data_IF_979915355584
#
_entry.id   IF_979915355584
#
_cell.length_a   1.000
_cell.length_b   1.000
_cell.length_c   1.000
_cell.angle_alpha   90.00
_cell.angle_beta   90.00
_cell.angle_gamma   90.00
#
_symmetry.space_group_name_H-M   'P 1'
#
loop_
_entity.id
_entity.type
_entity.pdbx_description
1 polymer ?
#
# COMPACT_ATOMS: atom_id res chain seq x y z
N UNK A 1 18.60 -17.83 -8.50
CA UNK A 1 18.94 -17.89 -7.63
C UNK A 1 19.20 -15.76 -7.64
N UNK A 2 18.22 -15.59 -6.87
CA UNK A 2 17.74 -14.06 -6.95
C UNK A 2 18.94 -12.87 -6.39
N UNK A 3 19.66 -12.23 -6.96
CA UNK A 3 20.18 -10.77 -6.82
C UNK A 3 19.15 -9.91 -5.74
N UNK A 4 18.24 -9.87 -5.50
CA UNK A 4 17.43 -9.83 -4.39
C UNK A 4 18.19 -9.79 -3.18
N UNK A 5 18.58 -11.22 -3.08
CA UNK A 5 19.67 -11.37 -1.61
C UNK A 5 20.83 -11.12 -1.33
N UNK A 6 21.35 -10.78 -2.62
CA UNK A 6 22.71 -9.40 -2.85
C UNK A 6 22.77 -8.52 -2.00
N UNK A 7 21.55 -7.39 -1.95
CA UNK A 7 20.95 -6.08 -1.62
C UNK A 7 20.87 -5.92 -0.12
N UNK A 8 20.28 -6.99 0.20
CA UNK A 8 19.84 -6.86 1.41
C UNK A 8 21.26 -7.35 2.67
N UNK A 9 22.14 -8.31 1.96
CA UNK A 9 23.15 -8.66 2.63
C UNK A 9 24.46 -7.61 2.31
N UNK A 10 24.24 -6.77 1.44
CA UNK A 10 25.49 -5.98 1.29
C UNK A 10 25.01 -4.74 2.07
N UNK A 11 23.60 -4.45 2.04
CA UNK A 11 23.19 -3.34 3.63
C UNK A 11 23.60 -3.98 4.79
N UNK A 12 23.92 -5.24 5.24
CA UNK A 12 24.01 -5.96 6.43
C UNK A 12 25.19 -5.96 6.50
N UNK A 13 26.10 -5.66 5.68
CA UNK A 13 27.46 -6.15 5.96
C UNK A 13 28.09 -4.92 5.85
N UNK A 14 27.60 -3.50 5.02
CA UNK A 14 27.69 -2.33 5.78
C UNK A 14 28.05 -1.78 7.17
N UNK A 15 27.37 -2.17 8.17
CA UNK A 15 26.64 -2.09 9.22
C UNK A 15 27.70 -2.71 10.15
N UNK A 16 28.84 -3.55 10.07
CA UNK A 16 28.90 -5.35 10.80
C UNK A 16 30.65 -4.40 11.70
N UNK A 17 30.80 -3.51 10.94
CA UNK A 17 32.38 -3.08 11.44
C UNK A 17 32.77 -1.59 11.83
N UNK A 18 33.28 -1.97 13.24
CA UNK A 18 33.71 -0.83 14.67
C UNK A 18 34.70 0.17 13.67
N UNK A 19 34.46 1.64 14.55
CA UNK A 19 35.08 2.79 13.83
C UNK A 19 37.18 2.72 14.22
N UNK A 20 37.54 2.90 13.64
CA UNK A 20 38.63 3.42 14.00
C UNK A 20 38.32 5.17 13.10
N UNK A 21 38.82 6.11 14.08
CA UNK A 21 39.86 7.53 14.48
C UNK A 21 39.29 8.16 15.64
N UNK A 22 40.56 8.35 16.33
CA UNK A 22 40.39 9.09 17.57
C UNK A 22 40.70 10.56 17.31
N UNK A 23 39.47 11.49 17.54
CA UNK A 23 39.85 13.39 18.02
C UNK A 23 39.56 13.17 19.21
N UNK A 24 40.45 14.67 18.97
CA UNK A 24 41.01 15.36 20.09
C UNK A 24 39.75 16.37 20.43
N UNK A 25 39.18 16.62 21.80
CA UNK A 25 38.16 17.93 21.82
C UNK A 25 38.77 19.20 22.45
N UNK A 26 38.24 20.09 21.99
CA UNK A 26 38.28 21.40 22.12
C UNK A 26 37.64 21.33 23.27
N UNK A 27 38.26 22.91 23.90
CA UNK A 27 37.80 23.23 25.38
C UNK A 27 36.30 23.82 25.53
N UNK A 28 35.71 23.76 26.62
CA UNK A 28 34.60 24.11 27.01
C UNK A 28 34.59 25.72 27.20
N UNK A 29 33.86 26.77 27.12
CA UNK A 29 33.66 27.49 28.11
C UNK A 29 32.61 27.80 29.23
N UNK A 30 32.81 27.70 30.36
CA UNK A 30 32.09 27.51 31.43
C UNK A 30 31.25 29.20 31.53
N UNK A 31 30.23 28.86 32.07
CA UNK A 31 29.76 30.01 33.09
C UNK A 31 28.43 29.69 33.20
N UNK A 32 28.01 29.72 35.24
CA UNK A 32 26.87 29.45 35.59
C UNK A 32 25.91 30.54 35.81
N UNK A 33 24.54 30.51 35.93
CA UNK A 33 23.81 31.56 36.89
C UNK A 33 22.94 30.76 37.59
N UNK A 34 22.54 30.79 39.11
CA UNK A 34 21.64 30.15 40.16
C UNK A 34 20.55 30.02 39.12
N UNK A 35 20.22 29.06 40.11
CA UNK A 35 19.16 28.47 41.11
C UNK A 35 17.88 29.92 42.07
N UNK A 36 16.78 29.90 41.54
CA UNK A 36 16.05 30.77 43.01
C UNK A 36 14.84 30.13 42.46
N UNK A 37 13.88 29.63 44.10
CA UNK A 37 12.49 29.08 43.79
C UNK A 37 11.15 29.75 44.51
N UNK A 38 10.54 28.98 44.72
CA UNK A 38 9.11 29.43 45.68
C UNK A 38 7.99 30.20 45.40
N UNK A 39 6.98 29.98 45.74
CA UNK A 39 6.04 28.60 46.64
C UNK A 39 4.29 28.89 45.53
N UNK A 40 4.07 27.41 46.35
CA UNK A 40 2.40 27.60 46.44
C UNK A 40 1.74 28.32 47.30
N UNK A 41 0.42 29.12 47.04
CA UNK A 41 -0.38 29.27 47.80
C UNK A 41 -1.87 28.69 47.13
N UNK A 42 -2.62 28.24 47.90
CA UNK A 42 -3.91 27.39 47.88
C UNK A 42 -5.28 27.60 48.61
N UNK A 43 -5.93 28.11 47.82
CA UNK A 43 -7.17 28.71 48.43
C UNK A 43 -7.88 29.72 47.55
N UNK A 44 -8.85 28.48 46.68
CA UNK A 44 -10.34 28.64 47.00
C UNK A 44 -10.74 27.79 45.84
N UNK A 45 -12.10 26.91 46.44
CA UNK A 45 -12.51 26.13 45.40
C UNK A 45 -14.06 26.80 44.95
N UNK A 46 -14.20 27.00 43.79
CA UNK A 46 -15.34 26.94 43.13
C UNK A 46 -15.65 26.56 41.60
N UNK A 47 -15.88 25.39 41.48
CA UNK A 47 -16.39 24.43 40.06
C UNK A 47 -16.99 25.32 39.23
N UNK A 48 -16.83 25.93 38.21
CA UNK A 48 -17.01 26.22 36.76
C UNK A 48 -17.04 25.62 36.01
N UNK A 49 -17.86 25.01 35.42
CA UNK A 49 -18.14 24.17 34.22
C UNK A 49 -17.94 25.25 33.14
N UNK A 50 -16.36 25.46 32.53
CA UNK A 50 -16.26 26.55 31.27
C UNK A 50 -15.93 25.45 29.93
N UNK A 51 -17.02 26.24 29.11
CA UNK A 51 -16.62 25.18 27.77
C UNK A 51 -15.20 25.17 27.28
N UNK A 52 -14.80 23.77 26.99
CA UNK A 52 -13.60 23.46 26.00
C UNK A 52 -13.09 24.43 25.29
N UNK A 53 -12.76 25.42 25.12
CA UNK A 53 -11.64 26.24 24.23
C UNK A 53 -10.85 25.20 23.82
N UNK A 54 -11.05 24.80 22.31
CA UNK A 54 -9.91 24.39 21.54
C UNK A 54 -9.20 25.22 21.74
N UNK A 55 -7.81 25.02 22.53
CA UNK A 55 -6.74 26.26 21.57
C UNK A 55 -6.75 25.84 20.94
N UNK A 56 -6.44 26.98 19.70
CA UNK A 56 -5.61 27.09 18.80
C UNK A 56 -4.52 25.80 18.72
N UNK A 57 -4.20 25.04 17.46
CA UNK A 57 -2.91 23.95 17.76
C UNK A 57 -1.63 24.94 17.54
N UNK A 58 -0.86 24.40 18.51
CA UNK A 58 0.59 25.48 18.61
C UNK A 58 1.40 25.09 17.66
N UNK A 59 1.60 25.29 16.27
CA UNK A 59 2.14 24.77 15.53
C UNK A 59 4.01 25.64 15.15
N UNK A 60 4.76 24.97 15.70
CA UNK A 60 5.68 25.14 15.77
C UNK A 60 6.45 24.75 13.90
N UNK A 61 7.27 25.59 13.61
CA UNK A 61 8.05 25.85 12.35
C UNK A 61 9.10 24.50 12.86
N UNK A 62 9.38 23.58 11.47
CA UNK A 62 10.31 22.70 11.72
C UNK A 62 12.01 23.59 11.79
N UNK A 63 12.75 22.55 12.63
CA UNK A 63 14.09 22.83 12.61
C UNK A 63 14.83 22.83 10.69
N UNK A 64 15.03 23.66 10.16
CA UNK A 64 15.32 23.41 9.01
C UNK A 64 16.66 22.95 8.67
N UNK A 65 16.09 21.62 7.61
CA UNK A 65 17.42 20.85 7.54
C UNK A 65 17.82 21.63 6.25
N UNK A 66 19.51 21.71 5.48
CA UNK A 66 19.71 22.56 4.74
C UNK A 66 19.07 22.10 2.84
N UNK A 67 18.61 22.58 1.77
CA UNK A 67 17.91 22.43 1.05
C UNK A 67 18.24 21.03 -0.15
N UNK A 68 20.02 21.29 0.60
CA UNK A 68 20.09 19.63 -0.45
C UNK A 68 20.32 18.41 0.59
N UNK A 69 20.13 18.22 1.45
CA UNK A 69 19.61 17.06 2.34
C UNK A 69 18.87 16.11 1.72
N UNK A 70 18.70 14.74 1.72
CA UNK A 70 17.77 13.82 1.15
C UNK A 70 17.30 13.22 2.11
N UNK A 71 17.34 14.64 3.60
CA UNK A 71 16.15 14.51 4.59
C UNK A 71 14.70 14.87 4.50
N UNK A 72 13.57 14.64 4.22
CA UNK A 72 12.34 15.15 3.98
C UNK A 72 12.67 15.98 5.06
N UNK A 73 12.23 17.42 4.10
CA UNK A 73 11.40 18.26 5.88
C UNK A 73 10.20 18.54 6.41
N UNK A 74 9.47 18.01 7.18
CA UNK A 74 7.96 18.56 7.72
C UNK A 74 7.61 19.42 7.37
N UNK A 75 6.49 19.73 6.78
CA UNK A 75 5.64 20.41 6.37
C UNK A 75 5.07 21.36 7.89
N UNK A 76 5.00 20.18 9.01
CA UNK A 76 4.60 21.33 10.24
C UNK A 76 4.45 19.85 11.32
N UNK A 77 4.36 20.30 12.56
CA UNK A 77 3.86 19.09 13.44
C UNK A 77 2.52 20.13 14.06
N UNK A 78 1.91 19.06 14.79
CA UNK A 78 0.45 18.93 15.26
C UNK A 78 0.87 18.38 16.57
N UNK A 79 0.79 19.54 17.85
CA UNK A 79 1.02 18.96 19.04
C UNK A 79 -0.40 18.60 19.45
N UNK A 80 -0.98 17.04 19.66
CA UNK A 80 -1.85 16.80 20.19
C UNK A 80 -1.75 15.87 21.43
N UNK A 81 -3.15 16.03 22.22
CA UNK A 81 -2.78 15.59 23.73
C UNK A 81 -2.24 14.63 24.17
N UNK A 82 -2.36 13.69 23.31
CA UNK A 82 -1.28 12.09 23.90
C UNK A 82 -0.30 11.89 22.00
N UNK A 83 -0.17 12.61 21.53
CA UNK A 83 0.60 11.83 20.55
C UNK A 83 1.19 13.38 19.31
N UNK A 84 2.44 13.64 18.91
CA UNK A 84 2.78 14.46 18.00
C UNK A 84 2.59 13.95 16.42
N UNK A 85 2.05 14.73 15.65
CA UNK A 85 1.63 14.34 14.35
C UNK A 85 2.76 15.01 13.29
N UNK A 86 3.45 14.19 12.92
CA UNK A 86 4.61 14.83 11.75
C UNK A 86 4.11 15.02 10.02
N UNK A 87 4.07 16.18 9.92
CA UNK A 87 3.16 16.15 8.45
C UNK A 87 4.22 16.41 7.32
N UNK A 88 4.55 15.64 6.27
CA UNK A 88 5.20 16.19 5.09
C UNK A 88 4.69 15.81 3.77
N UNK A 89 5.42 16.72 3.13
CA UNK A 89 5.02 16.33 1.47
C UNK A 89 4.87 14.89 1.32
N UNK A 90 3.83 14.46 0.38
CA UNK A 90 3.64 13.24 0.06
C UNK A 90 4.49 12.62 -0.97
N UNK A 91 5.28 11.39 -0.46
CA UNK A 91 6.07 10.88 -1.55
C UNK A 91 5.39 9.49 -1.75
N UNK A 92 4.63 9.30 -3.36
CA UNK A 92 3.61 8.11 -3.55
C UNK A 92 4.90 6.99 -3.43
N UNK A 93 5.93 6.94 -3.89
CA UNK A 93 6.48 5.60 -4.45
C UNK A 93 7.76 5.36 -3.58
N UNK A 94 8.02 4.43 -3.02
CA UNK A 94 9.01 3.69 -2.13
C UNK A 94 10.24 3.19 -2.86
N UNK A 95 10.80 2.38 -2.30
CA UNK A 95 12.05 1.66 -2.90
C UNK A 95 11.59 0.40 -2.96
N UNK A 96 11.21 -0.03 -2.60
CA UNK A 96 10.22 -1.32 -2.78
C UNK A 96 9.44 -1.24 -3.25
N UNK A 97 8.56 -0.27 -3.05
CA UNK A 97 7.31 -0.10 -4.99
C UNK A 97 8.00 -0.14 -5.74
N UNK A 98 9.15 0.23 -6.28
CA UNK A 98 9.80 0.27 -7.49
C UNK A 98 10.39 -1.29 -7.71
N UNK A 99 10.84 -1.45 -6.41
CA UNK A 99 11.34 -2.54 -6.75
C UNK A 99 10.36 -3.98 -7.43
N UNK A 100 9.15 -3.66 -6.94
CA UNK A 100 7.99 -4.62 -7.20
C UNK A 100 7.15 -4.36 -8.65
N UNK A 101 7.42 -2.99 -8.79
CA UNK A 101 6.68 -2.47 -10.21
C UNK A 101 7.48 -2.17 -11.16
N UNK A 102 8.74 -1.58 -10.65
CA UNK A 102 9.38 -1.29 -11.60
C UNK A 102 11.02 -1.83 -11.33
N UNK A 103 11.50 -3.42 -11.20
CA UNK A 103 12.14 -3.67 -10.70
C UNK A 103 13.43 -3.20 -12.08
N UNK A 104 13.03 -3.68 -13.15
CA UNK A 104 14.07 -2.95 -14.57
C UNK A 104 14.19 -1.36 -14.49
N UNK A 105 13.50 -0.28 -13.81
CA UNK A 105 13.90 0.58 -13.59
C UNK A 105 15.34 1.28 -12.89
N UNK A 106 14.85 0.46 -11.72
CA UNK A 106 16.36 -0.04 -10.89
C UNK A 106 17.27 -0.53 -10.70
N UNK A 107 16.72 -1.52 -11.49
CA UNK A 107 18.24 -2.50 -12.15
C UNK A 107 19.42 -1.81 -12.72
N UNK A 108 19.05 -0.45 -13.79
CA UNK A 108 19.67 0.11 -14.23
C UNK A 108 20.69 0.39 -13.41
N UNK A 109 22.45 0.01 -13.51
CA UNK A 109 23.40 0.66 -12.62
C UNK A 109 23.73 1.61 -12.90
N UNK A 110 23.61 2.41 -13.31
CA UNK A 110 23.67 4.07 -12.79
C UNK A 110 22.71 4.38 -11.97
N UNK A 111 21.74 3.96 -12.00
CA UNK A 111 20.16 4.49 -11.05
C UNK A 111 20.51 3.58 -9.94
N UNK A 112 20.64 2.35 -9.52
CA UNK A 112 20.99 2.03 -8.30
C UNK A 112 22.08 2.27 -7.80
N UNK A 113 23.64 2.69 -8.50
CA UNK A 113 24.16 3.05 -8.10
C UNK A 113 24.02 4.55 -7.59
N UNK A 114 23.50 5.43 -8.27
CA UNK A 114 22.99 6.90 -7.90
C UNK A 114 21.93 6.98 -6.78
N UNK A 115 20.66 5.71 -6.89
CA UNK A 115 20.25 5.59 -5.15
C UNK A 115 21.04 5.20 -4.05
N UNK A 116 22.05 4.29 -4.03
CA UNK A 116 22.86 3.95 -2.88
C UNK A 116 23.66 5.23 -2.57
N UNK A 117 24.56 5.85 -3.65
CA UNK A 117 25.00 6.87 -3.61
C UNK A 117 24.47 8.12 -2.12
N UNK A 118 22.99 8.65 -2.39
CA UNK A 118 22.32 9.34 -2.05
C UNK A 118 22.31 8.79 -0.55
N UNK A 119 21.88 7.25 -0.33
CA UNK A 119 21.48 6.82 0.47
C UNK A 119 22.78 6.79 1.74
N UNK A 120 23.81 6.53 0.97
CA UNK A 120 25.02 6.46 1.85
C UNK A 120 25.56 7.79 2.36
N UNK A 121 25.37 8.88 1.75
CA UNK A 121 26.00 10.00 1.80
C UNK A 121 25.18 10.62 2.39
N UNK A 122 24.01 10.58 2.56
CA UNK A 122 22.71 10.91 3.62
C UNK A 122 23.29 10.52 5.77
N UNK A 123 23.19 8.74 5.09
CA UNK A 123 23.82 7.90 6.50
C UNK A 123 24.90 8.88 6.85
N UNK A 124 26.35 9.11 6.28
CA UNK A 124 27.32 9.28 6.92
C UNK A 124 27.15 11.23 7.41
N UNK A 125 26.20 11.88 6.46
CA UNK A 125 25.96 13.29 7.08
C UNK A 125 25.22 13.13 8.58
N UNK A 126 24.27 12.23 8.74
CA UNK A 126 23.22 12.12 9.77
C UNK A 126 24.58 11.36 10.79
N UNK A 127 25.31 10.44 10.73
CA UNK A 127 26.55 10.04 11.74
C UNK A 127 27.85 10.88 11.90
N UNK A 128 27.56 12.04 10.98
CA UNK A 128 28.83 13.18 11.47
C UNK A 128 28.04 14.23 12.40
N UNK A 129 27.22 13.88 12.47
CA UNK A 129 26.70 14.90 13.53
C UNK A 129 25.86 13.73 14.79
N UNK A 130 26.43 12.62 14.98
CA UNK A 130 25.77 12.25 16.05
C UNK A 130 24.59 11.46 15.91
N UNK A 131 23.72 11.50 15.07
CA UNK A 131 22.43 10.96 14.91
C UNK A 131 22.49 10.09 14.05
N UNK A 132 21.62 9.05 13.99
CA UNK A 132 21.46 7.57 13.22
C UNK A 132 20.21 7.64 12.70
N UNK A 133 19.88 7.23 11.91
CA UNK A 133 18.63 6.76 10.91
C UNK A 133 18.27 5.40 11.80
N UNK A 134 16.94 5.27 12.05
CA UNK A 134 16.56 3.87 12.42
C UNK A 134 16.46 2.66 12.06
N UNK A 135 15.40 2.04 11.74
CA UNK A 135 14.98 0.94 11.25
C UNK A 135 15.74 1.67 9.50
N UNK A 136 15.62 0.90 8.81
CA UNK A 136 15.98 1.61 6.97
C UNK A 136 16.28 -0.02 6.29
N UNK A 137 14.93 0.36 5.99
CA UNK A 137 14.74 -0.59 4.32
C UNK A 137 14.24 -0.36 3.12
N UNK A 138 14.11 -0.87 2.59
CA UNK A 138 13.20 -0.20 1.23
C UNK A 138 11.73 0.36 1.24
N UNK A 139 11.61 -0.11 1.98
CA UNK A 139 10.39 0.71 2.33
C UNK A 139 9.95 1.96 2.83
N UNK A 140 11.24 2.34 3.24
CA UNK A 140 11.85 3.47 4.09
C UNK A 140 12.62 4.41 3.32
N UNK A 141 12.69 4.11 2.15
CA UNK A 141 13.42 4.75 1.05
C UNK A 141 12.17 5.31 0.13
N UNK A 142 12.30 6.04 0.06
CA UNK A 142 11.09 7.03 -1.02
C UNK A 142 11.94 7.70 -1.90
N UNK A 143 11.66 7.41 -3.32
CA UNK A 143 12.62 7.63 -4.59
C UNK A 143 11.23 8.44 -5.62
N UNK A 144 11.52 9.50 -6.15
CA UNK A 144 10.90 10.41 -7.23
C UNK A 144 11.30 9.71 -8.80
N UNK A 145 10.92 9.66 -10.01
CA UNK A 145 10.94 9.90 -11.21
C UNK A 145 12.60 9.85 -11.76
N UNK A 146 12.98 10.89 -11.12
CA UNK A 146 14.53 11.18 -11.59
C UNK A 146 15.48 10.38 -10.76
N UNK A 147 14.94 9.13 -9.56
CA UNK A 147 15.99 8.70 -8.81
C UNK A 147 16.40 9.28 -7.63
N UNK A 148 15.79 10.44 -7.18
CA UNK A 148 16.59 11.52 -6.06
C UNK A 148 15.61 10.82 -5.15
N UNK A 149 16.56 9.98 -3.55
CA UNK A 149 16.54 9.45 -2.79
C UNK A 149 15.54 10.55 -1.77
N UNK A 150 14.71 10.37 -0.95
CA UNK A 150 13.62 11.13 0.54
C UNK A 150 13.76 10.28 0.98
N UNK A 151 14.91 10.49 2.66
CA UNK A 151 14.43 9.90 3.78
C UNK A 151 13.83 10.46 4.63
N UNK A 152 12.91 9.67 5.61
CA UNK A 152 12.19 10.21 6.75
C UNK A 152 12.64 9.40 8.10
N UNK A 153 12.30 10.14 9.10
CA UNK A 153 11.61 9.18 10.52
C UNK A 153 13.45 9.23 11.21
N UNK A 154 13.79 10.51 11.46
CA UNK A 154 14.91 10.77 12.36
C UNK A 154 14.17 10.27 13.57
N UNK A 155 14.78 8.82 14.77
CA UNK A 155 14.73 8.77 15.76
C UNK A 155 15.26 9.55 16.42
N UNK A 156 15.12 9.94 17.51
CA UNK A 156 15.77 10.71 18.47
C UNK A 156 16.43 9.76 19.23
N UNK A 157 17.74 9.98 19.79
CA UNK A 157 18.50 9.53 20.26
C UNK A 157 17.89 9.30 21.78
N UNK A 158 17.26 7.48 22.12
CA UNK A 158 17.10 7.20 23.35
C UNK A 158 18.29 8.49 24.44
N UNK A 159 17.93 8.64 25.27
CA UNK A 159 18.78 9.80 26.27
C UNK A 159 19.45 8.92 27.06
N UNK A 160 19.27 7.56 26.91
CA UNK A 160 20.21 6.48 27.25
C UNK A 160 20.28 5.66 26.27
N UNK A 161 21.50 5.37 25.56
CA UNK A 161 22.32 4.19 25.02
C UNK A 161 21.97 3.17 25.77
N UNK A 162 20.97 2.23 25.70
CA UNK A 162 21.26 0.63 26.91
C UNK A 162 22.95 0.47 27.06
N UNK A 163 23.18 0.52 28.40
CA UNK A 163 24.63 -0.08 28.43
C UNK A 163 24.47 -1.24 27.90
N UNK A 164 25.41 -1.80 27.11
CA UNK A 164 26.18 -3.19 26.58
C UNK A 164 26.68 -3.88 27.83
N UNK A 165 25.92 -4.11 28.85
CA UNK A 165 25.90 -4.85 30.22
C UNK A 165 26.68 -6.04 29.51
N UNK A 166 28.12 -6.97 29.58
CA UNK A 166 28.69 -8.05 29.24
C UNK A 166 27.87 -9.26 28.56
N UNK A 167 28.39 -9.50 27.51
CA UNK A 167 27.71 -10.87 27.22
C UNK A 167 26.49 -10.98 26.59
N UNK A 168 26.04 -10.46 25.09
CA UNK A 168 25.24 -10.82 24.71
C UNK A 168 25.04 -12.58 24.38
N UNK A 169 24.76 -13.42 24.96
CA UNK A 169 24.39 -15.01 24.49
C UNK A 169 24.27 -14.81 22.97
N UNK A 170 25.65 -15.93 22.60
CA UNK A 170 25.40 -15.97 20.78
C UNK A 170 24.47 -16.37 20.64
N UNK A 171 23.65 -14.90 19.79
CA UNK A 171 22.44 -15.24 18.81
C UNK A 171 22.17 -16.88 18.34
N UNK A 172 21.50 -17.26 19.09
CA UNK A 172 20.81 -18.73 18.75
C UNK A 172 20.15 -18.55 18.00
N UNK A 173 20.20 -18.81 16.67
CA UNK A 173 19.32 -18.77 15.30
C UNK A 173 18.10 -19.78 16.05
N UNK A 174 17.09 -19.21 16.84
CA UNK A 174 15.94 -20.09 17.00
C UNK A 174 15.39 -20.55 15.54
N UNK A 175 15.84 -21.85 15.45
CA UNK A 175 15.21 -22.06 14.03
C UNK A 175 13.43 -21.86 14.41
N UNK A 176 12.94 -20.99 13.98
CA UNK A 176 11.23 -20.82 13.82
C UNK A 176 11.09 -22.21 12.88
N UNK A 177 9.89 -22.61 13.33
CA UNK A 177 9.44 -23.74 12.59
C UNK A 177 9.38 -23.02 11.48
N UNK A 178 9.48 -23.74 9.70
CA UNK A 178 9.28 -23.14 8.62
C UNK A 178 8.32 -22.56 8.21
N UNK A 179 8.08 -21.33 7.74
CA UNK A 179 6.90 -20.24 7.89
C UNK A 179 5.90 -21.18 7.02
N UNK A 180 4.77 -22.10 7.60
CA UNK A 180 3.88 -22.89 6.55
C UNK A 180 3.51 -21.67 5.87
N UNK A 181 3.76 -22.26 3.89
CA UNK A 181 3.84 -21.89 2.56
C UNK A 181 1.87 -21.13 2.83
N UNK A 182 1.15 -20.03 2.55
CA UNK A 182 0.23 -19.49 2.73
C UNK A 182 -0.81 -20.63 1.52
N UNK A 183 -0.29 -20.72 0.72
CA UNK A 183 -1.12 -21.86 -0.24
C UNK A 183 -1.49 -22.84 0.79
N UNK A 184 -0.58 -23.47 1.35
CA UNK A 184 -0.12 -25.23 1.86
C UNK A 184 -1.58 -25.06 3.08
N UNK A 185 -2.00 -23.94 4.04
CA UNK A 185 -2.89 -23.26 4.91
C UNK A 185 -3.99 -23.22 4.07
N UNK A 186 -4.01 -22.50 3.22
CA UNK A 186 -5.32 -22.46 1.83
C UNK A 186 -5.93 -24.07 1.64
N UNK A 187 -4.98 -24.25 0.64
CA UNK A 187 -5.69 -25.71 0.63
C UNK A 187 -5.68 -26.85 1.51
N UNK A 188 -5.19 -26.66 2.42
CA UNK A 188 -5.72 -27.62 3.67
C UNK A 188 -6.76 -27.30 4.57
N UNK A 189 -7.77 -25.70 3.86
CA UNK A 189 -9.09 -25.60 4.57
C UNK A 189 -8.09 -24.68 5.99
N UNK A 190 -7.24 -24.28 6.51
CA UNK A 190 -7.18 -23.77 7.47
C UNK A 190 -6.97 -22.19 8.14
N UNK A 191 -6.75 -21.22 6.41
CA UNK A 191 -7.41 -20.43 6.22
C UNK A 191 -8.75 -20.20 5.31
N UNK A 192 -9.27 -18.87 5.22
CA UNK A 192 -10.37 -18.34 4.75
C UNK A 192 -9.91 -18.44 3.19
N UNK A 193 -10.92 -18.07 2.24
CA UNK A 193 -10.53 -17.44 1.11
C UNK A 193 -10.18 -15.92 0.67
N UNK A 194 -10.70 -15.57 1.69
CA UNK A 194 -10.23 -14.19 1.76
C UNK A 194 -9.23 -13.97 2.84
N UNK A 195 -8.53 -14.44 3.72
CA UNK A 195 -7.62 -14.11 4.32
C UNK A 195 -6.57 -14.59 2.92
N UNK A 196 -6.34 -15.67 2.31
CA UNK A 196 -5.86 -15.86 1.27
C UNK A 196 -5.88 -14.89 0.18
N UNK A 197 -6.58 -14.43 0.16
CA UNK A 197 -6.51 -13.29 -1.20
C UNK A 197 -5.81 -11.88 -0.51
N UNK A 198 -6.21 -11.73 0.54
CA UNK A 198 -5.20 -10.54 1.32
C UNK A 198 -3.87 -10.62 1.56
N UNK A 199 -3.54 -12.09 2.26
CA UNK A 199 -1.78 -12.66 1.49
C UNK A 199 -1.41 -12.41 0.65
N UNK A 200 -2.25 -12.94 -1.01
CA UNK A 200 -1.66 -12.58 -2.26
C UNK A 200 -1.80 -11.36 -2.22
N UNK A 201 -2.64 -10.39 -2.09
CA UNK A 201 -2.54 -8.79 -2.06
C UNK A 201 -1.11 -8.42 -1.67
N UNK A 202 -1.18 -8.68 -0.74
CA UNK A 202 0.08 -8.21 0.74
C UNK A 202 1.71 -8.59 -0.25
N UNK A 203 1.54 -9.84 -0.54
CA UNK A 203 2.76 -10.18 -1.69
C UNK A 203 2.54 -9.71 -2.81
N UNK A 204 1.66 -8.91 -3.65
CA UNK A 204 1.65 -8.07 -5.11
C UNK A 204 2.51 -7.08 -4.71
N UNK A 205 2.51 -6.11 -3.20
CA UNK A 205 2.74 -5.29 -3.25
C UNK A 205 1.65 -4.03 -2.95
N UNK A 206 -0.01 -4.58 -2.71
CA UNK A 206 -1.06 -3.90 -2.62
C UNK A 206 -1.22 -3.70 -1.17
N UNK A 207 -1.84 -2.57 -0.81
CA UNK A 207 -2.49 -2.22 0.79
C UNK A 207 -3.51 -1.16 0.75
N UNK A 208 -4.08 -1.31 1.93
CA UNK A 208 -5.47 -0.58 1.24
C UNK A 208 -5.15 1.32 2.31
N UNK A 209 -5.13 2.24 1.95
CA UNK A 209 -5.39 3.28 1.70
C UNK A 209 -4.43 4.22 1.12
N UNK A 210 -3.97 3.56 -0.31
CA UNK A 210 -3.79 3.68 -1.91
C UNK A 210 -4.32 3.16 -2.95
N UNK A 211 -5.06 4.01 -3.96
CA UNK A 211 -5.45 3.49 -4.63
C UNK A 211 -5.01 2.90 -5.36
N UNK A 212 -3.66 3.63 -5.48
CA UNK A 212 -2.73 3.34 -6.76
C UNK A 212 -2.28 1.48 -6.62
N UNK A 213 -2.03 1.20 -5.10
CA UNK A 213 -1.89 -0.17 -4.55
C UNK A 213 -2.79 -0.90 -4.27
N UNK A 214 -3.95 -0.64 -4.23
CA UNK A 214 -5.13 -0.98 -3.76
C UNK A 214 -5.48 -2.96 -4.01
N UNK A 215 -5.66 -3.59 -2.75
CA UNK A 215 -6.02 -4.75 -3.21
C UNK A 215 -7.15 -4.73 -3.48
N UNK A 216 -7.19 -6.07 -4.68
CA UNK A 216 -8.14 -6.32 -5.73
C UNK A 216 -8.81 -7.80 -5.41
N UNK A 217 -10.21 -8.02 -5.16
CA UNK A 217 -10.67 -9.20 -4.69
C UNK A 217 -11.56 -9.39 -6.26
N UNK A 218 -11.85 -11.25 -6.16
CA UNK A 218 -12.79 -11.44 -7.48
C UNK A 218 -14.31 -10.68 -7.19
N UNK A 219 -14.75 -10.48 -8.31
CA UNK A 219 -16.61 -10.59 -7.94
C UNK A 219 -16.96 -12.18 -8.07
N UNK A 220 -17.91 -12.61 -7.57
CA UNK A 220 -18.42 -13.43 -7.24
C UNK A 220 -19.68 -13.94 -8.15
N UNK A 221 -20.42 -12.81 -8.32
CA UNK A 221 -21.78 -13.19 -9.39
C UNK A 221 -22.11 -11.66 -9.74
N UNK A 222 -22.55 -12.02 -10.94
CA UNK A 222 -22.97 -10.41 -11.46
C UNK A 222 -24.37 -9.56 -10.83
N UNK A 223 -24.92 -10.43 -10.02
CA UNK A 223 -26.25 -9.09 -9.79
C UNK A 223 -27.65 -9.48 -9.70
N UNK A 224 -27.82 -10.57 -10.97
CA UNK A 224 -28.74 -10.47 -11.58
C UNK A 224 -29.33 -10.86 -11.58
N UNK A 225 -29.53 -12.29 -10.50
CA UNK A 225 -30.14 -13.34 -10.44
C UNK A 225 -30.90 -12.73 -8.62
N UNK A 226 -32.51 -13.65 -8.61
CA UNK A 226 -33.22 -13.77 -7.24
C UNK A 226 -32.03 -14.07 -5.90
N UNK A 227 -30.62 -14.55 -6.33
CA UNK A 227 -30.27 -15.15 -5.17
C UNK A 227 -28.50 -14.69 -5.72
N UNK A 228 -27.96 -14.81 -4.08
CA UNK A 228 -25.96 -14.81 -4.30
C UNK A 228 -26.23 -15.94 -5.46
N UNK A 229 -26.41 -16.95 -5.26
CA UNK A 229 -25.80 -17.91 -6.21
C UNK A 229 -26.72 -18.22 -7.45
N UNK A 230 -27.15 -17.33 -7.87
CA UNK A 230 -28.12 -17.77 -8.91
C UNK A 230 -27.54 -17.72 -10.39
N UNK A 231 -26.61 -16.69 -10.31
CA UNK A 231 -25.35 -16.46 -11.81
C UNK A 231 -23.77 -16.14 -10.72
N UNK A 232 -23.66 -17.48 -10.85
CA UNK A 232 -21.88 -17.62 -10.01
C UNK A 232 -21.34 -16.67 -11.88
N UNK A 233 -20.02 -15.81 -11.04
CA UNK A 233 -19.20 -15.36 -12.13
C UNK A 233 -18.32 -16.84 -12.71
N UNK A 234 -18.09 -16.91 -13.97
CA UNK A 234 -16.70 -17.37 -14.57
C UNK A 234 -15.73 -16.83 -14.22
N UNK A 235 -14.63 -17.87 -13.82
CA UNK A 235 -13.34 -17.74 -12.68
C UNK A 235 -12.81 -17.63 -13.84
N UNK A 236 -12.49 -18.70 -14.82
CA UNK A 236 -11.54 -18.76 -16.07
C UNK A 236 -11.49 -17.26 -17.03
N UNK A 237 -12.31 -16.39 -16.60
CA UNK A 237 -12.04 -15.12 -17.20
C UNK A 237 -11.96 -13.90 -16.15
N UNK A 238 -11.11 -12.80 -16.56
CA UNK A 238 -11.00 -11.44 -15.73
C UNK A 238 -12.31 -10.74 -16.23
N UNK A 239 -12.57 -9.65 -14.81
CA UNK A 239 -13.73 -8.62 -15.71
C UNK A 239 -13.81 -8.14 -16.54
N UNK A 240 -12.32 -7.69 -17.00
CA UNK A 240 -12.46 -7.07 -18.27
C UNK A 240 -12.32 -7.58 -19.72
N UNK A 241 -11.78 -9.10 -19.56
CA UNK A 241 -12.46 -9.63 -21.08
C UNK A 241 -13.94 -10.32 -20.80
N UNK A 242 -14.14 -9.95 -19.40
CA UNK A 242 -16.24 -9.99 -19.71
C UNK A 242 -16.51 -9.09 -20.30
N UNK A 243 -16.59 -7.75 -19.83
CA UNK A 243 -16.54 -6.82 -19.67
C UNK A 243 -16.44 -5.81 -21.56
N UNK A 244 -14.95 -6.60 -21.83
CA UNK A 244 -14.70 -5.62 -23.60
C UNK A 244 -15.62 -6.90 -24.23
N UNK A 245 -15.15 -8.08 -24.30
CA UNK A 245 -15.24 -9.41 -25.25
C UNK A 245 -14.20 -9.75 -25.72
N UNK A 246 -13.76 -10.77 -26.46
CA UNK A 246 -12.88 -11.22 -26.98
C UNK A 246 -12.50 -10.78 -28.48
N UNK A 247 -13.17 -10.42 -29.54
CA UNK A 247 -13.02 -9.15 -30.67
C UNK A 247 -12.02 -7.90 -30.04
N UNK A 248 -12.62 -6.96 -28.91
CA UNK A 248 -11.32 -5.80 -28.43
C UNK A 248 -10.02 -6.41 -28.13
N UNK A 249 -10.43 -7.41 -27.60
CA UNK A 249 -9.42 -7.79 -26.72
C UNK A 249 -8.03 -8.44 -27.82
N UNK A 250 -8.54 -8.78 -28.97
CA UNK A 250 -7.85 -9.87 -30.06
C UNK A 250 -6.91 -8.33 -30.36
N UNK A 251 -8.12 -7.53 -31.41
CA UNK A 251 -7.58 -6.23 -31.73
C UNK A 251 -6.57 -5.53 -31.22
N UNK A 252 -6.75 -5.29 -29.54
CA UNK A 252 -5.68 -4.81 -28.96
C UNK A 252 -4.23 -5.49 -28.65
N UNK A 253 -4.26 -6.63 -28.50
CA UNK A 253 -3.21 -7.33 -29.27
C UNK A 253 -2.36 -7.48 -30.26
N UNK A 254 -3.13 -6.98 -31.52
CA UNK A 254 -2.86 -7.06 -32.57
C UNK A 254 -1.96 -5.59 -32.59
N UNK A 255 -2.22 -4.79 -31.78
CA UNK A 255 -1.95 -3.52 -31.59
C UNK A 255 0.45 -3.21 -31.82
N UNK A 256 0.66 -2.27 -31.51
CA UNK A 256 1.97 -1.96 -31.88
C UNK A 256 2.88 -2.44 -30.53
N UNK A 257 2.30 -2.18 -29.66
CA UNK A 257 2.52 -3.05 -28.02
C UNK A 257 1.38 -4.18 -27.60
N UNK A 258 2.14 -5.58 -28.22
CA UNK A 258 0.95 -6.84 -28.21
C UNK A 258 0.66 -7.38 -26.68
N UNK A 259 -0.78 -6.13 -26.34
CA UNK A 259 -1.12 -6.61 -24.44
C UNK A 259 -2.84 -6.83 -24.50
N UNK A 260 -3.72 -7.50 -23.67
CA UNK A 260 -5.23 -7.65 -23.32
C UNK A 260 -5.51 -6.67 -22.31
N UNK A 261 -4.54 -6.24 -21.25
CA UNK A 261 -4.87 -5.43 -20.34
C UNK A 261 -4.23 -4.34 -20.04
N UNK A 262 -4.48 -3.28 -19.67
CA UNK A 262 -3.65 -2.42 -18.90
C UNK A 262 -3.63 -2.26 -17.59
N UNK A 263 -4.64 -2.31 -17.01
CA UNK A 263 -4.52 -2.42 -15.60
C UNK A 263 -5.39 -3.36 -14.69
N UNK A 264 -5.54 -3.74 -13.50
CA UNK A 264 -6.43 -5.00 -13.03
C UNK A 264 -7.82 -3.89 -12.44
N UNK A 265 -7.43 -2.76 -11.75
CA UNK A 265 -8.41 -1.82 -10.79
C UNK A 265 -7.22 -0.11 -11.60
N UNK A 266 -8.23 -0.01 -12.28
CA UNK A 266 -8.19 1.60 -12.40
C UNK A 266 -8.43 2.67 -11.09
N UNK A 267 -7.91 3.29 -10.67
CA UNK A 267 -7.87 4.90 -10.04
C UNK A 267 -9.25 5.26 -10.23
N UNK A 268 -9.93 5.36 -11.49
CA UNK A 268 -11.42 5.90 -11.80
C UNK A 268 -12.15 5.14 -11.15
N UNK A 269 -11.99 3.31 -11.55
CA UNK A 269 -13.14 2.60 -11.20
C UNK A 269 -12.93 2.66 -9.16
N UNK A 270 -12.14 2.60 -8.81
CA UNK A 270 -11.57 2.82 -7.69
C UNK A 270 -12.96 3.69 -6.83
N UNK A 271 -12.74 4.55 -7.35
CA UNK A 271 -13.51 6.03 -7.16
C UNK A 271 -14.91 5.96 -7.67
N UNK A 272 -14.89 5.04 -8.61
CA UNK A 272 -16.97 5.25 -8.56
C UNK A 272 -17.28 4.09 -7.20
N UNK A 273 -16.55 2.97 -7.12
CA UNK A 273 -16.94 2.19 -6.26
C UNK A 273 -17.28 3.04 -4.91
N UNK A 274 -16.00 3.58 -4.57
CA UNK A 274 -16.23 4.32 -3.33
C UNK A 274 -17.21 5.65 -3.56
N UNK A 275 -17.73 6.07 -4.28
CA UNK A 275 -18.13 7.65 -4.92
C UNK A 275 -18.73 8.07 -3.91
N UNK A 276 -20.03 7.02 -3.04
CA UNK A 276 -21.30 7.11 -2.06
C UNK A 276 -20.31 7.75 -0.56
N UNK A 277 -18.68 7.53 -0.54
CA UNK A 277 -18.07 7.41 0.63
C UNK A 277 -17.39 8.61 0.45
N UNK A 278 -16.65 9.38 -0.92
CA UNK A 278 -15.71 9.81 -1.18
C UNK A 278 -16.17 11.37 -1.31
N UNK A 279 -15.33 12.33 -0.49
CA UNK A 279 -15.74 13.77 -1.24
C UNK A 279 -15.70 14.15 -2.46
N UNK A 280 -16.35 15.43 -2.77
CA UNK A 280 -17.13 15.67 -4.45
C UNK A 280 -15.58 16.37 -4.71
N UNK A 281 -14.91 17.11 -4.21
CA UNK A 281 -13.36 17.50 -4.57
C UNK A 281 -12.53 16.49 -5.05
N UNK A 282 -12.52 14.93 -4.53
CA UNK A 282 -11.54 13.89 -4.53
C UNK A 282 -12.07 13.58 -6.01
N UNK A 283 -13.28 13.35 -6.11
CA UNK A 283 -14.13 12.38 -7.04
C UNK A 283 -13.41 13.50 -8.68
N UNK A 284 -13.94 14.58 -8.63
CA UNK A 284 -13.65 15.83 -9.43
C UNK A 284 -12.27 15.75 -9.82
N UNK A 285 -11.16 15.36 -8.63
CA UNK A 285 -9.87 14.89 -9.64
C UNK A 285 -9.20 13.60 -10.21
N UNK A 286 -10.06 12.47 -10.01
CA UNK A 286 -9.87 11.54 -10.51
C UNK A 286 -11.10 11.03 -11.63
N UNK A 287 -12.66 11.04 -11.27
CA UNK A 287 -13.28 10.44 -12.41
C UNK A 287 -13.65 11.37 -13.31
N UNK A 288 -13.88 12.91 -12.38
CA UNK A 288 -14.49 13.74 -13.68
C UNK A 288 -14.45 15.21 -13.16
N UNK A 289 -13.96 16.03 -13.56
CA UNK A 289 -13.14 17.62 -13.45
C UNK A 289 -15.01 18.05 -12.91
N UNK A 290 -16.05 18.02 -13.76
CA UNK A 290 -16.75 19.15 -13.61
C UNK A 290 -17.81 17.57 -12.35
N UNK A 291 -18.62 17.94 -11.10
CA UNK A 291 -19.31 16.49 -10.55
C UNK A 291 -20.65 16.59 -10.81
N UNK A 292 -21.43 15.40 -11.48
CA UNK A 292 -22.59 15.05 -11.93
C UNK A 292 -22.79 13.74 -11.49
N UNK A 293 -23.62 13.66 -10.24
CA UNK A 293 -24.00 12.82 -9.75
C UNK A 293 -24.98 11.56 -9.89
N UNK A 294 -25.63 12.29 -11.14
CA UNK A 294 -26.70 11.45 -11.60
C UNK A 294 -25.85 10.10 -12.78
N UNK A 295 -24.57 10.17 -13.06
CA UNK A 295 -24.04 9.55 -13.85
C UNK A 295 -22.92 8.24 -13.50
N UNK A 296 -23.27 8.39 -11.70
CA UNK A 296 -23.02 7.36 -10.96
C UNK A 296 -23.59 6.27 -11.64
N UNK A 297 -23.46 4.85 -11.17
CA UNK A 297 -24.09 3.75 -11.04
C UNK A 297 -25.28 4.04 -10.26
N UNK A 298 -26.37 3.71 -10.11
CA UNK A 298 -26.95 3.70 -9.56
C UNK A 298 -27.39 2.33 -8.35
N UNK A 299 -27.13 1.33 -8.82
CA UNK A 299 -27.02 0.00 -8.43
C UNK A 299 -26.11 -0.71 -8.81
N UNK A 300 -25.68 -1.46 -8.13
CA UNK A 300 -24.62 -2.56 -7.80
C UNK A 300 -24.60 -3.41 -8.82
N UNK A 301 -25.81 -4.00 -9.55
CA UNK A 301 -25.95 -4.68 -10.70
C UNK A 301 -25.52 -3.62 -11.44
N UNK A 302 -25.91 -2.64 -11.80
CA UNK A 302 -25.25 -1.80 -12.92
C UNK A 302 -23.45 -1.16 -12.95
N UNK A 303 -23.42 -1.41 -11.29
CA UNK A 303 -21.76 -0.95 -11.20
C UNK A 303 -21.24 -1.87 -11.64
N UNK A 304 -21.42 -3.40 -11.61
CA UNK A 304 -20.84 -4.60 -12.10
C UNK A 304 -20.80 -4.57 -13.51
N UNK A 305 -22.05 -4.38 -14.03
CA UNK A 305 -22.03 -3.94 -15.82
C UNK A 305 -20.82 -2.94 -16.56
N UNK A 306 -21.06 -2.46 -15.65
CA UNK A 306 -20.35 -0.59 -16.25
C UNK A 306 -18.92 -0.72 -16.37
N UNK A 307 -18.45 -1.00 -15.13
CA UNK A 307 -16.96 -1.29 -14.70
C UNK A 307 -16.51 -2.63 -15.09
N UNK A 308 -15.45 -2.27 -15.95
CA UNK A 308 -14.15 -3.40 -16.53
C UNK A 308 -13.53 -4.13 -15.29
N UNK A 309 -13.31 -3.42 -14.18
CA UNK A 309 -12.27 -3.93 -13.06
C UNK A 309 -13.05 -4.98 -11.94
N UNK A 310 -11.54 -5.68 -11.69
CA UNK A 310 -12.36 -6.64 -10.16
C UNK A 310 -12.43 -5.48 -9.10
N UNK A 311 -12.83 -6.31 -7.88
CA UNK A 311 -13.77 -5.94 -6.85
C UNK A 311 -12.44 -5.65 -6.04
N UNK A 312 -13.39 -4.97 -4.84
CA UNK A 312 -12.33 -4.41 -3.76
C UNK A 312 -12.93 -5.33 -2.52
N UNK A 313 -11.69 -5.32 -1.42
CA UNK A 313 -12.30 -5.93 -0.43
C UNK A 313 -13.78 -5.44 0.63
N UNK A 314 -13.37 -3.72 0.55
CA UNK A 314 -14.99 -3.44 0.84
C UNK A 314 -16.49 -3.90 0.56
N UNK A 315 -16.67 -4.76 -0.31
CA UNK A 315 -17.81 -5.06 -0.87
C UNK A 315 -17.78 -6.32 -0.56
N UNK A 316 -17.11 -7.17 0.82
CA UNK A 316 -17.05 -7.83 1.85
C UNK A 316 -17.11 -7.34 3.02
N UNK A 317 -16.57 -6.35 3.40
CA UNK A 317 -16.45 -6.19 4.90
C UNK A 317 -17.11 -4.98 4.99
N UNK A 318 -17.39 -4.04 4.34
CA UNK A 318 -17.99 -2.43 4.74
C UNK A 318 -19.59 -2.32 4.40
N UNK A 319 -20.27 -2.02 5.20
CA UNK A 319 -21.98 -2.06 4.81
C UNK A 319 -22.08 -0.60 4.63
N UNK A 320 -20.85 0.70 5.19
CA UNK A 320 -21.08 1.76 5.19
C UNK A 320 -20.73 2.04 3.66
N UNK A 321 -20.15 1.11 2.18
CA UNK A 321 -19.76 1.57 1.02
C UNK A 321 -21.01 1.77 0.56
N UNK A 322 -22.31 1.77 0.89
CA UNK A 322 -23.69 1.98 -0.04
C UNK A 322 -24.33 2.94 0.63
N UNK A 323 -23.73 3.73 1.52
CA UNK A 323 -24.49 4.74 1.85
C UNK A 323 -24.05 5.80 2.10
N UNK A 324 -24.73 6.66 1.19
CA UNK A 324 -23.89 7.59 0.68
C UNK A 324 -23.86 9.66 1.29
N UNK A 325 -22.86 9.83 1.83
CA UNK A 325 -22.70 11.03 2.34
C UNK A 325 -23.02 12.07 1.74
N UNK A 326 -23.26 12.18 0.07
CA UNK A 326 -23.37 13.41 -0.56
C UNK A 326 -25.66 13.37 -0.74
N UNK A 327 -26.29 14.60 -0.50
CA UNK A 327 -27.28 14.42 -0.21
C UNK A 327 -28.11 14.58 -1.70
N UNK A 328 -27.49 14.80 -3.06
CA UNK A 328 -27.38 14.54 -4.36
C UNK A 328 -27.18 13.24 -4.96
N UNK A 329 -26.67 12.54 -4.43
CA UNK A 329 -26.38 10.82 -5.01
C UNK A 329 -26.74 10.01 -3.73
N UNK A 330 -27.78 9.00 -4.63
CA UNK A 330 -28.06 8.28 -3.61
C UNK A 330 -27.56 7.34 -3.18
N UNK A 331 -27.61 6.45 -2.35
CA UNK A 331 -27.27 5.23 -1.59
C UNK A 331 -27.29 3.80 -3.00
N UNK A 332 -26.66 3.05 -2.48
CA UNK A 332 -25.98 2.37 -3.69
C UNK A 332 -27.11 1.33 -3.76
N UNK A 333 -27.81 1.07 -4.22
CA UNK A 333 -29.01 0.04 -4.35
C UNK A 333 -28.45 -1.22 -4.64
N UNK A 334 -29.09 -2.08 -3.70
CA UNK A 334 -28.81 -3.34 -3.47
C UNK A 334 -29.52 -4.16 -4.42
N UNK A 335 -29.03 -5.28 -4.31
CA UNK A 335 -29.76 -6.73 -5.34
C UNK A 335 -31.20 -7.06 -4.93
N UNK A 336 -31.99 -7.69 -5.05
CA UNK A 336 -33.40 -8.05 -4.34
C UNK A 336 -33.31 -9.05 -3.27
N UNK A 337 -32.21 -9.72 -3.16
CA UNK A 337 -31.70 -10.90 -2.37
C UNK A 337 -31.65 -10.06 -1.20
N UNK A 338 -31.04 -8.97 -1.01
CA UNK A 338 -30.26 -7.99 -0.09
C UNK A 338 -31.26 -7.32 0.65
N UNK A 339 -31.46 -7.58 2.13
CA UNK A 339 -32.28 -6.20 2.34
C UNK A 339 -32.05 -5.48 2.93
N UNK A 340 -30.75 -4.94 3.55
CA UNK A 340 -29.56 -4.25 3.99
C UNK A 340 -28.37 -4.04 3.43
N UNK A 341 -27.38 -2.96 3.35
CA UNK A 341 -26.04 -3.26 3.18
C UNK A 341 -25.52 -4.58 4.35
N UNK A 342 -26.05 -4.46 5.50
CA UNK A 342 -25.36 -5.94 6.32
C UNK A 342 -25.31 -7.03 6.13
N UNK A 343 -26.97 -7.32 5.62
CA UNK A 343 -27.12 -8.18 5.06
C UNK A 343 -26.61 -8.98 3.39
N UNK A 344 -26.46 -7.86 2.67
CA UNK A 344 -25.04 -7.81 1.29
C UNK A 344 -24.29 -8.30 1.95
N UNK A 345 -23.60 -7.64 2.98
CA UNK A 345 -21.78 -8.06 3.06
C UNK A 345 -21.93 -9.41 3.46
N UNK A 346 -22.89 -9.71 4.71
CA UNK A 346 -22.92 -11.23 5.18
C UNK A 346 -22.79 -12.16 4.00
N UNK A 347 -23.73 -12.29 3.44
CA UNK A 347 -24.44 -13.07 2.19
C UNK A 347 -23.02 -13.09 1.24
N UNK A 348 -22.77 -12.10 0.38
CA UNK A 348 -21.44 -12.10 -0.39
C UNK A 348 -20.13 -12.65 0.06
N UNK A 349 -20.04 -11.97 1.46
CA UNK A 349 -18.57 -13.00 2.35
C UNK A 349 -19.17 -14.40 2.71
N UNK A 350 -20.40 -14.74 2.80
CA UNK A 350 -20.18 -16.17 2.69
C UNK A 350 -20.21 -16.70 1.20
N UNK A 351 -20.74 -16.41 0.59
CA UNK A 351 -20.84 -16.55 -1.25
C UNK A 351 -18.71 -16.85 -1.36
N UNK A 352 -18.39 -15.78 -0.85
CA UNK A 352 -16.87 -16.11 -1.09
C UNK A 352 -16.70 -17.43 -0.78
N UNK A 353 -16.93 -17.65 0.33
CA UNK A 353 -16.03 -18.85 1.41
C UNK A 353 -16.70 -20.21 0.86
N UNK A 354 -17.64 -20.41 0.14
CA UNK A 354 -18.93 -21.15 -0.33
C UNK A 354 -17.73 -22.69 -0.93
N UNK A 355 -17.93 -23.80 -0.95
CA UNK A 355 -17.29 -24.86 -1.65
C UNK A 355 -17.31 -24.58 -3.44
N UNK A 356 -18.24 -23.94 -3.75
CA UNK A 356 -18.09 -23.83 -4.98
C UNK A 356 -17.53 -22.59 -5.42
N UNK A 357 -16.63 -21.81 -4.90
CA UNK A 357 -15.80 -20.83 -4.61
C UNK A 357 -14.60 -21.14 -4.67
N UNK A 358 -14.64 -22.09 -3.66
CA UNK A 358 -13.03 -22.72 -3.03
C UNK A 358 -12.55 -23.39 -4.08
N UNK A 359 -13.05 -24.43 -4.87
CA UNK A 359 -12.84 -25.50 -6.14
C UNK A 359 -12.58 -24.72 -7.19
N UNK A 360 -12.79 -23.47 -7.32
CA UNK A 360 -12.41 -22.80 -8.71
C UNK A 360 -11.36 -21.51 -8.57
N UNK A 361 -11.20 -20.63 -7.00
CA UNK A 361 -10.60 -19.58 -7.06
C UNK A 361 -9.42 -19.52 -7.58
N UNK A 362 -8.76 -20.87 -7.62
CA UNK A 362 -7.19 -20.74 -7.93
C UNK A 362 -7.06 -20.47 -9.99
N UNK A 363 -8.11 -20.53 -10.10
CA UNK A 363 -8.08 -20.20 -11.78
C UNK A 363 -7.99 -18.66 -11.98
N UNK A 364 -9.21 -17.78 -10.66
CA UNK A 364 -8.85 -16.40 -10.56
C UNK A 364 -7.50 -16.04 -10.16
N UNK A 365 -6.68 -16.80 -9.57
CA UNK A 365 -5.81 -16.09 -8.74
C UNK A 365 -4.88 -16.32 -10.17
N UNK A 366 -4.69 -17.14 -10.72
CA UNK A 366 -3.92 -17.68 -11.88
C UNK A 366 -3.55 -16.41 -12.53
N UNK A 367 -5.08 -15.60 -12.80
CA UNK A 367 -5.12 -14.48 -14.04
C UNK A 367 -4.47 -13.19 -13.09
N UNK A 368 -4.42 -13.20 -11.85
CA UNK A 368 -4.45 -11.91 -10.92
C UNK A 368 -3.35 -11.75 -10.78
N UNK A 369 -2.48 -12.83 -10.10
CA UNK A 369 -1.56 -13.25 -9.63
C UNK A 369 -0.09 -13.86 -10.27
N UNK A 370 -0.72 -14.56 -11.16
CA UNK A 370 0.00 -15.82 -11.27
C UNK A 370 0.30 -16.07 -12.75
N UNK A 371 0.56 -17.84 -13.40
CA UNK A 371 0.46 -18.45 -14.91
C UNK A 371 0.21 -17.45 -15.67
N UNK A 372 -1.17 -16.92 -15.69
CA UNK A 372 -1.91 -16.55 -16.79
C UNK A 372 -1.99 -14.67 -17.29
N UNK A 373 -0.90 -14.19 -16.54
CA UNK A 373 -0.36 -12.85 -16.78
C UNK A 373 0.89 -12.59 -18.06
N UNK A 374 1.27 -13.61 -17.87
CA UNK A 374 2.79 -13.56 -18.75
C UNK A 374 2.70 -14.70 -19.79
N UNK A 375 3.56 -14.73 -21.30
CA UNK A 375 3.59 -15.60 -21.84
C UNK A 375 2.57 -16.65 -22.66
N UNK A 376 2.96 -17.46 -23.24
CA UNK A 376 1.32 -18.14 -24.10
C UNK A 376 0.31 -18.69 -23.32
N UNK A 377 0.10 -18.92 -22.33
CA UNK A 377 -0.66 -18.94 -20.97
C UNK A 377 -1.82 -17.62 -20.65
N UNK A 378 -0.78 -16.40 -20.78
CA UNK A 378 -1.84 -15.50 -20.87
C UNK A 378 -2.49 -14.78 -21.78
N UNK A 379 -1.77 -15.69 -23.04
CA UNK A 379 -2.13 -15.22 -24.24
C UNK A 379 -3.58 -15.92 -24.69
N UNK A 380 -3.22 -17.36 -24.42
CA UNK A 380 -4.75 -18.29 -24.59
C UNK A 380 -5.54 -17.67 -23.56
N UNK A 381 -5.56 -16.93 -22.48
CA UNK A 381 -6.64 -16.46 -21.19
C UNK A 381 -6.86 -15.59 -21.64
N UNK A 382 -6.27 -14.42 -22.66
CA UNK A 382 -6.40 -13.20 -23.53
C UNK A 382 -6.04 -11.97 -22.13
N UNK A 383 -4.87 -12.38 -21.39
CA UNK A 383 -5.02 -11.87 -19.97
C UNK A 383 -3.65 -11.37 -19.70
N UNK A 384 -2.84 -10.42 -21.28
CA UNK A 384 -1.11 -10.12 -21.36
C UNK A 384 -1.48 -9.16 -20.71
N UNK A 385 -0.81 -8.69 -19.70
CA UNK A 385 -0.67 -7.49 -18.80
C UNK A 385 0.33 -6.45 -19.39
N UNK A 386 -0.05 -5.48 -20.01
CA UNK A 386 0.89 -3.73 -20.73
C UNK A 386 1.54 -3.83 -19.11
N UNK A 387 1.67 -4.29 -18.16
CA UNK A 387 2.87 -3.70 -17.19
C UNK A 387 4.03 -4.61 -17.03
N UNK A 388 3.66 -5.60 -17.62
CA UNK A 388 5.00 -6.96 -17.40
C UNK A 388 4.69 -6.98 -18.92
N UNK A 389 4.55 -6.53 -20.28
CA UNK A 389 5.49 -6.31 -21.54
C UNK A 389 6.94 -6.00 -21.72
N UNK A 390 7.47 -6.64 -21.99
CA UNK A 390 8.86 -5.94 -22.30
C UNK A 390 8.71 -4.97 -22.83
N UNK A 391 9.30 -3.82 -22.74
CA UNK A 391 9.88 -2.54 -23.49
C UNK A 391 11.11 -2.22 -23.44
N UNK A 392 11.62 -1.79 -24.65
CA UNK A 392 12.85 -1.76 -24.48
C UNK A 392 13.77 -0.59 -23.49
N UNK A 393 11.92 0.18 -23.17
CA UNK A 393 12.52 1.01 -22.12
C UNK A 393 12.10 0.90 -20.62
N UNK A 394 13.04 1.25 -19.78
CA UNK A 394 12.16 0.88 -18.55
C UNK A 394 11.19 2.31 -18.07
N UNK A 395 10.17 1.79 -17.79
CA UNK A 395 8.71 3.07 -17.30
C UNK A 395 9.22 2.93 -15.92
N UNK A 396 8.96 4.08 -15.37
CA UNK A 396 8.63 4.59 -14.06
C UNK A 396 7.36 4.28 -14.16
N UNK A 397 6.80 2.69 -13.30
CA UNK A 397 5.86 2.64 -12.92
C UNK A 397 5.26 3.05 -11.38
N UNK A 398 4.48 3.80 -10.86
CA UNK A 398 4.12 3.53 -9.64
C UNK A 398 3.81 2.51 -8.87
N UNK A 399 2.80 2.16 -10.16
CA UNK A 399 1.58 0.92 -9.60
C UNK A 399 1.63 -0.21 -10.52
N UNK A 400 0.71 -0.88 -10.41
CA UNK A 400 0.14 -1.82 -11.29
C UNK A 400 0.38 -3.57 -11.65
N UNK A 401 0.48 -4.27 -12.35
CA UNK A 401 0.17 -5.83 -12.42
C UNK A 401 1.92 -6.77 -11.84
N UNK A 402 1.45 -7.31 -10.95
CA UNK A 402 2.82 -8.13 -10.72
C UNK A 402 2.33 -9.40 -10.62
N UNK A 403 3.43 -10.41 -11.41
CA UNK A 403 3.02 -11.65 -10.64
C UNK A 403 4.44 -12.21 -9.73
N UNK A 404 3.36 -12.88 -9.20
CA UNK A 404 4.34 -13.92 -7.93
C UNK A 404 4.25 -15.06 -8.10
N UNK A 405 3.68 -16.11 -8.89
CA UNK A 405 4.30 -17.40 -9.35
C UNK A 405 4.20 -17.62 -10.84
N UNK A 406 4.61 -18.59 -11.68
CA UNK A 406 4.87 -19.09 -12.69
C UNK A 406 4.37 -20.31 -12.90
N UNK A 407 3.67 -21.09 -12.36
CA UNK A 407 3.37 -22.28 -12.48
C UNK A 407 1.30 -22.21 -11.92
N UNK A 408 0.51 -22.95 -12.45
CA UNK A 408 -0.98 -23.28 -12.29
C UNK A 408 -0.76 -23.27 -10.77
N UNK A 409 -1.62 -21.85 -10.24
CA UNK A 409 -2.25 -22.35 -8.77
C UNK A 409 -3.02 -23.65 -8.28
N UNK A 410 -2.56 -24.05 -7.49
CA UNK A 410 -3.16 -25.45 -7.17
C UNK A 410 -4.65 -25.14 -6.36
N UNK A 411 -5.42 -25.96 -6.67
CA UNK A 411 -6.75 -26.19 -6.36
C UNK A 411 -7.29 -25.89 -4.94
N UNK A 412 -7.72 -25.59 -3.80
CA UNK A 412 -8.62 -25.54 -2.39
C UNK A 412 -8.94 -27.38 -2.60
#
# INVERSE_FOLDING_TARGET
MSLAGNFHHFLRDLFAHRPFFRIRDPPHPSQSVSSESLTVDASDQTLVLEPLSLGEPNIKPPLAFPEASNFGTPLCVIEGPTAHFVLYHHHAVSLADMLNFSAKFVEQDSRRTFILYQVARSLAALHHRGAYLGHLDSAHIWVDEHSWVHLRDLAPIPSRLPEIRGSSPPLHLVRSPPPTHPVSLWTQGQISNFQYLMLLNHYAGRRVGDPNFYPILPWITDFTGDSIVGHWRDFSKTKFRINKGDEQLDFTFEGPTPHHISDILSDITFFVYTARRTPVAVLCQFVRSIYEPHEYPKSLARLYDWTPDECIPEFYTDPGLFRSIHLDMPDLQLPNWATSPEDFIAQHAAALESDHVSSRLHTWIDLTFGYNLTGEAAVRAKNVALPLVETNQPTFRKHGVKQIFFEPHPPK
#
